data_IF_953683362689
#
_entry.id   IF_953683362689
#
_cell.length_a   1.000
_cell.length_b   1.000
_cell.length_c   1.000
_cell.angle_alpha   90.00
_cell.angle_beta   90.00
_cell.angle_gamma   90.00
#
_symmetry.space_group_name_H-M   'P 1'
#
loop_
_entity.id
_entity.type
_entity.pdbx_description
1 polymer ?
#
# COMPACT_ATOMS: atom_id res chain seq x y z
N UNK A 1 -34.05 -44.74 -16.16
CA UNK A 1 -33.34 -43.30 -15.90
C UNK A 1 -32.65 -41.91 -16.68
N UNK A 2 -33.47 -40.99 -16.33
CA UNK A 2 -33.19 -39.99 -16.73
C UNK A 2 -33.19 -38.77 -15.60
N UNK A 3 -32.74 -38.66 -14.78
CA UNK A 3 -33.00 -37.18 -13.54
C UNK A 3 -32.40 -37.20 -12.77
N UNK A 4 -31.09 -37.07 -12.79
CA UNK A 4 -29.90 -36.66 -11.89
C UNK A 4 -28.83 -35.36 -12.63
N UNK A 5 -29.04 -34.80 -13.44
CA UNK A 5 -28.28 -33.44 -13.77
C UNK A 5 -28.98 -31.94 -14.03
N UNK A 6 -29.55 -31.90 -13.28
CA UNK A 6 -29.83 -30.36 -12.68
C UNK A 6 -29.53 -29.84 -11.59
N UNK A 7 -28.69 -30.73 -10.91
CA UNK A 7 -27.71 -30.04 -9.57
C UNK A 7 -26.46 -29.06 -9.52
N UNK A 8 -25.71 -29.38 -11.04
CA UNK A 8 -24.15 -28.91 -10.81
C UNK A 8 -24.66 -27.42 -11.52
N UNK A 9 -25.34 -26.57 -11.47
CA UNK A 9 -25.21 -24.92 -12.06
C UNK A 9 -25.31 -24.05 -11.20
N UNK A 10 -25.91 -23.89 -9.78
CA UNK A 10 -26.00 -22.81 -8.68
C UNK A 10 -24.44 -22.59 -7.76
N UNK A 11 -23.30 -23.14 -8.52
CA UNK A 11 -21.80 -23.28 -7.38
C UNK A 11 -21.60 -22.45 -8.24
N UNK A 12 -21.63 -21.93 -9.32
CA UNK A 12 -20.61 -20.79 -10.27
C UNK A 12 -20.89 -19.54 -10.10
N UNK A 13 -21.50 -18.99 -9.27
CA UNK A 13 -21.89 -17.43 -8.93
C UNK A 13 -21.92 -16.91 -7.55
N UNK A 14 -20.94 -17.65 -6.96
CA UNK A 14 -20.67 -17.29 -5.44
C UNK A 14 -18.99 -17.07 -5.52
N UNK A 15 -18.49 -16.70 -7.16
CA UNK A 15 -16.78 -16.22 -7.20
C UNK A 15 -16.65 -15.10 -7.11
N UNK A 16 -17.09 -13.90 -6.62
CA UNK A 16 -17.19 -12.09 -6.28
C UNK A 16 -16.97 -11.78 -4.88
N UNK A 17 -17.26 -12.62 -4.07
CA UNK A 17 -16.67 -11.71 -2.48
C UNK A 17 -15.39 -12.43 -1.54
N UNK A 18 -14.72 -13.40 -2.74
CA UNK A 18 -13.63 -14.35 -1.67
C UNK A 18 -12.41 -13.46 -2.83
N UNK A 19 -12.60 -12.82 -3.10
CA UNK A 19 -11.16 -12.15 -4.05
C UNK A 19 -11.38 -10.57 -2.53
N UNK A 20 -12.28 -10.12 -3.07
CA UNK A 20 -12.20 -9.14 -1.63
C UNK A 20 -11.36 -9.15 -0.29
N UNK A 21 -11.46 -10.41 0.32
CA UNK A 21 -10.77 -10.21 1.41
C UNK A 21 -9.64 -10.79 1.53
N UNK A 22 -9.02 -11.49 0.24
CA UNK A 22 -7.33 -11.65 -0.04
C UNK A 22 -6.17 -10.14 -0.22
N UNK A 23 -7.09 -9.41 -1.11
CA UNK A 23 -6.85 -8.14 -1.36
C UNK A 23 -6.45 -7.15 -0.06
N UNK A 24 -7.81 -7.39 1.21
CA UNK A 24 -7.75 -6.42 2.47
C UNK A 24 -6.24 -7.23 3.07
N UNK A 25 -6.21 -8.54 2.67
CA UNK A 25 -5.22 -8.86 3.86
C UNK A 25 -3.88 -8.76 3.03
N UNK A 26 -3.53 -7.88 1.78
CA UNK A 26 -2.40 -8.35 1.10
C UNK A 26 -2.32 -6.78 1.90
N UNK A 27 -2.83 -5.75 1.31
CA UNK A 27 -3.03 -4.39 1.48
C UNK A 27 -2.74 -4.24 3.31
N UNK A 28 -2.87 -4.82 4.12
CA UNK A 28 -2.75 -4.75 5.62
C UNK A 28 -1.62 -4.88 5.78
N UNK A 29 -1.05 -6.33 5.26
CA UNK A 29 0.19 -6.88 5.26
C UNK A 29 1.30 -5.49 4.70
N UNK A 30 0.87 -4.84 3.29
CA UNK A 30 1.46 -3.94 2.57
C UNK A 30 1.85 -2.35 3.81
N UNK A 31 0.66 -2.30 4.51
CA UNK A 31 0.59 -1.07 5.86
C UNK A 31 1.44 -1.19 7.27
N UNK A 32 1.24 -2.65 7.07
CA UNK A 32 2.70 -3.25 8.53
C UNK A 32 3.40 -2.38 7.81
N UNK A 33 4.42 -2.40 6.25
CA UNK A 33 5.52 -1.85 5.84
C UNK A 33 5.37 -0.23 6.60
N UNK A 34 4.59 0.76 6.62
CA UNK A 34 4.26 1.77 6.80
C UNK A 34 4.90 2.44 8.04
N UNK A 35 6.90 1.78 7.78
CA UNK A 35 6.97 2.29 9.38
C UNK A 35 8.59 2.76 8.71
N UNK A 36 8.76 3.82 8.63
CA UNK A 36 10.07 4.69 8.27
C UNK A 36 10.98 5.20 9.79
N UNK A 37 12.08 4.04 9.06
CA UNK A 37 12.93 3.50 10.42
C UNK A 37 14.28 4.35 9.85
N UNK A 38 14.86 5.05 10.66
CA UNK A 38 16.45 5.31 10.75
C UNK A 38 16.11 6.73 10.64
N UNK A 39 15.38 7.84 10.70
CA UNK A 39 15.08 8.84 10.78
C UNK A 39 15.78 9.26 12.15
N UNK A 40 16.81 10.18 12.52
CA UNK A 40 17.19 10.64 13.36
C UNK A 40 16.25 11.90 13.60
N UNK A 41 15.68 12.11 14.29
CA UNK A 41 14.70 13.63 14.34
C UNK A 41 15.26 14.71 15.10
N UNK A 42 16.38 14.31 15.57
CA UNK A 42 17.32 15.61 16.03
C UNK A 42 18.26 15.70 14.87
N UNK A 43 18.48 15.18 13.83
CA UNK A 43 19.20 15.37 12.66
C UNK A 43 18.61 16.37 11.35
N UNK A 44 16.81 15.80 11.67
CA UNK A 44 16.34 16.40 10.07
C UNK A 44 16.02 18.01 11.11
N UNK A 45 17.16 18.96 10.39
CA UNK A 45 17.09 19.65 10.51
C UNK A 45 15.34 20.75 10.06
N UNK A 46 14.74 20.63 10.98
CA UNK A 46 13.19 21.17 10.59
C UNK A 46 12.91 22.47 9.57
N UNK A 47 12.31 22.36 8.52
CA UNK A 47 12.34 23.16 7.34
C UNK A 47 11.29 22.69 6.44
N UNK A 48 10.37 23.91 5.73
CA UNK A 48 9.84 23.50 4.66
C UNK A 48 9.36 22.38 3.99
N UNK A 49 10.79 22.09 3.90
CA UNK A 49 10.96 20.63 3.17
C UNK A 49 10.46 19.30 4.02
N UNK A 50 11.53 19.00 4.94
CA UNK A 50 11.27 18.04 5.98
C UNK A 50 9.75 18.26 6.63
N UNK A 51 9.06 19.04 6.79
CA UNK A 51 8.20 19.32 7.62
C UNK A 51 6.67 18.69 6.26
N UNK A 52 7.17 18.91 4.69
CA UNK A 52 6.29 18.45 3.80
C UNK A 52 6.65 16.77 3.60
N UNK A 53 7.56 16.12 3.69
CA UNK A 53 7.62 15.20 3.66
C UNK A 53 7.10 14.21 4.96
N UNK A 54 7.40 14.89 6.82
CA UNK A 54 6.31 14.37 7.25
C UNK A 54 4.66 14.48 7.47
N UNK A 55 4.69 15.40 6.90
CA UNK A 55 3.24 15.35 6.69
C UNK A 55 2.64 14.28 5.28
N UNK A 56 3.33 14.01 4.48
CA UNK A 56 3.42 13.41 3.63
C UNK A 56 2.94 11.37 3.63
N UNK A 57 3.68 11.26 4.71
CA UNK A 57 4.19 10.37 5.36
C UNK A 57 3.06 9.83 6.38
N UNK A 58 2.40 11.23 6.94
CA UNK A 58 1.12 11.04 8.09
C UNK A 58 0.04 10.74 7.09
N UNK A 59 0.21 11.44 5.88
CA UNK A 59 -1.40 11.49 5.02
C UNK A 59 -1.41 10.18 4.56
N UNK A 60 -0.17 9.91 4.12
CA UNK A 60 -0.66 8.47 2.84
C UNK A 60 -0.32 7.16 4.02
N UNK A 61 -0.24 7.40 5.18
CA UNK A 61 -0.22 6.33 6.25
C UNK A 61 -2.03 6.34 6.20
N UNK A 62 -2.44 7.18 6.63
CA UNK A 62 -4.09 7.36 6.94
C UNK A 62 -5.01 7.41 6.26
N UNK A 63 -4.69 7.47 5.02
CA UNK A 63 -5.19 7.28 3.63
C UNK A 63 -5.53 5.76 3.19
N UNK A 64 -4.18 5.43 3.23
CA UNK A 64 -4.08 3.75 3.38
C UNK A 64 -4.90 3.35 4.25
N UNK A 65 -4.68 3.83 5.71
CA UNK A 65 -5.36 3.14 6.63
C UNK A 65 -7.07 3.01 6.06
N UNK A 66 -7.75 4.44 5.85
CA UNK A 66 -9.37 4.62 5.55
C UNK A 66 -9.61 3.72 4.42
N UNK A 67 -8.50 3.65 3.12
CA UNK A 67 -8.87 3.05 2.20
C UNK A 67 -9.16 1.44 2.38
N UNK A 68 -8.29 1.01 3.11
CA UNK A 68 -8.49 -0.41 3.93
C UNK A 68 -9.67 -0.77 4.63
N UNK A 69 -10.19 -0.25 5.35
CA UNK A 69 -11.38 0.01 5.88
C UNK A 69 -12.68 0.57 5.33
N UNK A 70 -13.03 0.98 4.70
CA UNK A 70 -14.12 1.31 4.03
C UNK A 70 -13.94 -0.23 2.55
N UNK A 71 -12.84 -0.40 2.17
CA UNK A 71 -13.10 -1.35 1.08
C UNK A 71 -13.59 -2.81 2.34
N UNK A 72 -13.03 -2.79 3.30
CA UNK A 72 -13.70 -3.50 4.29
C UNK A 72 -15.35 -3.62 4.76
N UNK A 73 -15.77 -2.34 4.26
CA UNK A 73 -16.85 -1.97 4.69
C UNK A 73 -17.51 -2.05 3.37
N UNK A 74 -17.35 -2.54 2.73
CA UNK A 74 -17.90 -2.88 1.20
C UNK A 74 -18.11 -1.98 0.17
N UNK A 75 -17.10 -0.57 0.49
CA UNK A 75 -16.72 0.45 -0.40
C UNK A 75 -15.99 -0.05 -1.65
N UNK A 76 -16.45 -0.10 -2.78
CA UNK A 76 -15.64 -0.06 -3.77
C UNK A 76 -15.36 1.65 -4.00
N UNK A 77 -14.17 1.39 -3.70
CA UNK A 77 -13.34 3.04 -4.39
C UNK A 77 -12.66 3.28 -5.27
N UNK A 78 -12.30 2.09 -6.13
CA UNK A 78 -11.07 2.24 -6.68
C UNK A 78 -11.68 1.19 -8.08
N UNK A 79 -11.42 1.29 -9.52
CA UNK A 79 -11.29 0.39 -10.50
C UNK A 79 -10.19 -0.25 -10.64
N UNK A 80 -9.05 -0.94 -9.44
CA UNK A 80 -7.73 -1.24 -9.49
C UNK A 80 -8.10 -2.04 -8.25
N UNK A 81 -7.88 -3.60 -8.24
CA UNK A 81 -7.53 -3.48 -6.79
C UNK A 81 -6.61 -3.24 -5.75
N UNK A 82 -7.47 -3.16 -4.32
CA UNK A 82 -6.95 -2.10 -3.32
C UNK A 82 -5.51 -2.89 -2.80
N UNK A 83 -5.02 -3.91 -3.47
CA UNK A 83 -3.52 -3.62 -2.96
C UNK A 83 -2.51 -3.31 -4.22
N UNK A 84 -2.82 -2.82 -4.64
CA UNK A 84 -2.45 -2.23 -6.07
C UNK A 84 -2.27 -0.42 -5.78
N UNK A 85 -3.51 0.01 -5.25
CA UNK A 85 -3.33 1.13 -4.87
C UNK A 85 -2.30 1.58 -3.63
N UNK A 86 -2.21 0.66 -2.28
CA UNK A 86 -1.51 0.72 -1.05
C UNK A 86 -0.59 0.77 -1.44
N UNK A 87 -0.18 -0.23 -2.91
CA UNK A 87 1.59 -0.31 -3.33
C UNK A 87 1.75 0.79 -3.90
N UNK A 88 1.13 1.60 -4.65
CA UNK A 88 1.83 2.94 -5.20
C UNK A 88 1.84 3.71 -3.79
N UNK A 89 0.75 4.21 -3.22
CA UNK A 89 0.87 4.65 -1.58
C UNK A 89 2.02 4.54 -1.35
N UNK A 90 2.54 3.38 -0.84
CA UNK A 90 4.14 3.07 -0.36
C UNK A 90 5.05 3.11 -1.34
N UNK A 91 5.12 3.35 -2.12
CA UNK A 91 6.15 3.92 -2.86
C UNK A 91 6.76 5.46 -2.53
N UNK A 92 5.02 6.06 -2.86
CA UNK A 92 5.66 7.48 -2.44
C UNK A 92 6.02 7.46 -0.83
N UNK A 93 5.59 6.94 -0.11
CA UNK A 93 5.83 6.87 1.09
C UNK A 93 7.25 6.84 1.54
N UNK A 94 7.78 5.58 0.73
CA UNK A 94 9.32 5.03 0.94
C UNK A 94 10.10 6.28 0.23
N UNK A 95 10.05 7.08 -0.79
CA UNK A 95 10.41 8.24 -1.43
C UNK A 95 10.29 9.41 -0.40
N UNK A 96 9.41 9.68 0.27
CA UNK A 96 9.46 10.97 1.54
C UNK A 96 10.20 10.57 2.53
N UNK A 97 10.17 9.18 2.71
CA UNK A 97 11.12 8.72 4.29
C UNK A 97 12.67 8.28 3.68
N UNK A 98 12.93 8.25 2.81
CA UNK A 98 14.26 8.37 2.67
C UNK A 98 14.60 9.39 1.83
N UNK A 99 14.02 10.65 1.39
CA UNK A 99 14.02 12.13 1.69
C UNK A 99 13.92 12.77 2.74
N UNK A 100 13.67 12.27 4.10
CA UNK A 100 13.75 12.21 5.80
C UNK A 100 15.21 11.91 6.26
N UNK A 101 15.88 11.07 5.49
CA UNK A 101 17.15 10.41 5.84
C UNK A 101 16.65 8.90 6.27
N UNK A 102 16.21 8.40 6.31
CA UNK A 102 15.61 6.85 7.03
C UNK A 102 14.94 6.27 5.29
N UNK A 103 15.79 4.88 4.90
CA UNK A 103 15.66 3.26 5.02
C UNK A 103 16.96 2.83 3.86
N UNK A 104 17.14 2.36 4.83
CA UNK A 104 18.47 1.04 4.72
C UNK A 104 18.63 -0.67 5.22
N UNK A 105 18.84 -1.44 4.21
CA UNK A 105 18.87 -2.19 3.83
C UNK A 105 19.71 -2.63 2.72
N UNK A 106 20.95 -1.90 2.03
CA UNK A 106 21.54 -2.14 1.08
C UNK A 106 20.40 -3.29 0.19
N UNK A 107 20.53 -2.43 -1.46
CA UNK A 107 21.07 -2.53 -2.55
C UNK A 107 20.15 -1.92 -3.32
N UNK A 108 20.31 -0.29 -3.89
CA UNK A 108 20.07 0.28 -4.95
C UNK A 108 21.57 0.58 -5.84
N UNK A 109 22.13 0.42 -6.69
CA UNK A 109 22.94 0.69 -7.21
C UNK A 109 22.49 2.41 -7.80
N UNK A 110 22.97 3.48 -7.38
CA UNK A 110 23.56 4.66 -7.89
C UNK A 110 24.05 4.87 -9.20
N UNK A 111 24.05 4.46 -10.05
CA UNK A 111 25.16 5.13 -10.90
C UNK A 111 24.58 6.32 -11.05
N UNK A 112 25.39 7.10 -10.88
CA UNK A 112 25.48 8.50 -10.78
C UNK A 112 26.83 8.62 -11.48
N UNK A 113 26.92 8.30 -12.46
CA UNK A 113 28.02 8.51 -14.04
C UNK A 113 27.43 9.57 -14.67
N UNK A 114 27.49 11.17 -14.20
CA UNK A 114 28.12 11.63 -15.20
C UNK A 114 28.80 13.20 -14.92
N UNK A 115 30.89 12.68 -14.89
CA UNK A 115 31.20 13.73 -15.03
C UNK A 115 30.96 14.35 -16.87
N UNK A 116 30.65 15.71 -16.41
CA UNK A 116 31.05 16.77 -17.22
C UNK A 116 31.55 18.38 -17.18
#
# INVERSE_FOLDING_TARGET
MKLFFSFVLTICLTGCVFGKSSEVKRAEKILQNFECKNIETNQVAPSSMSNFYQETLAVNKEKVSTYIEQYKNGEDLFDIPLDEVVQQKYQLYKQACQALGGISTEKQPTDLNTNK
#
